data_IF_893439296019
#
_entry.id   IF_893439296019
#
_cell.length_a   1.000
_cell.length_b   1.000
_cell.length_c   1.000
_cell.angle_alpha   90.00
_cell.angle_beta   90.00
_cell.angle_gamma   90.00
#
_symmetry.space_group_name_H-M   'P 1'
#
loop_
_entity.id
_entity.type
_entity.pdbx_description
1 polymer ?
#
# COMPACT_ATOMS: atom_id res chain seq x y z
N UNK A 1 -27.71 -14.02 5.63
CA UNK A 1 -27.78 -13.61 6.69
C UNK A 1 -27.30 -12.18 7.02
N UNK A 2 -27.53 -11.22 5.64
CA UNK A 2 -26.10 -10.03 5.69
C UNK A 2 -26.19 -9.21 7.11
N UNK A 3 -25.24 -9.33 8.22
CA UNK A 3 -24.36 -8.24 9.27
C UNK A 3 -24.03 -7.49 8.64
N UNK A 4 -24.82 -6.40 7.85
CA UNK A 4 -23.85 -5.30 7.45
C UNK A 4 -23.77 -3.94 9.03
N UNK A 5 -22.76 -3.48 9.04
CA UNK A 5 -22.71 -2.70 10.39
C UNK A 5 -24.14 -2.02 10.67
N UNK A 6 -25.25 -2.58 11.30
CA UNK A 6 -26.36 -1.62 12.44
C UNK A 6 -25.36 -0.91 12.89
N UNK A 7 -26.12 0.44 12.46
CA UNK A 7 -25.46 1.78 13.26
C UNK A 7 -25.62 1.80 14.78
N UNK A 8 -24.70 1.70 15.04
CA UNK A 8 -24.61 2.26 16.47
C UNK A 8 -25.33 3.55 16.24
N UNK A 9 -26.53 4.27 17.36
CA UNK A 9 -26.79 5.41 17.37
C UNK A 9 -25.83 6.33 17.29
N UNK A 10 -25.71 7.08 16.47
CA UNK A 10 -24.87 8.92 16.53
C UNK A 10 -25.20 9.33 17.65
N UNK A 11 -25.21 8.89 19.14
CA UNK A 11 -25.56 9.25 20.27
C UNK A 11 -24.64 10.62 20.54
N UNK A 12 -22.94 10.17 19.93
CA UNK A 12 -22.40 11.08 20.48
C UNK A 12 -22.57 12.44 18.92
N UNK A 13 -23.02 12.19 18.39
CA UNK A 13 -22.97 12.92 17.11
C UNK A 13 -24.52 13.83 17.16
N UNK A 14 -25.44 13.94 17.81
CA UNK A 14 -26.62 14.85 17.77
C UNK A 14 -26.62 15.41 19.07
N UNK A 15 -25.82 17.10 18.90
CA UNK A 15 -26.53 17.74 20.04
C UNK A 15 -27.57 17.71 20.19
N UNK A 16 -28.17 17.83 22.08
CA UNK A 16 -28.95 18.09 22.60
C UNK A 16 -30.56 18.79 21.77
N UNK A 17 -31.86 17.99 21.93
CA UNK A 17 -32.55 18.86 21.37
C UNK A 17 -33.90 18.55 22.70
N UNK A 18 -34.26 19.11 23.69
CA UNK A 18 -35.02 19.39 24.06
C UNK A 18 -35.43 20.96 24.17
N UNK A 19 -36.78 21.12 23.11
CA UNK A 19 -37.74 21.77 23.98
C UNK A 19 -38.10 21.76 25.37
N UNK A 20 -38.64 22.71 25.76
CA UNK A 20 -39.06 24.06 25.71
C UNK A 20 -38.92 24.55 26.93
N UNK A 21 -38.43 26.14 26.83
CA UNK A 21 -38.08 27.30 27.97
C UNK A 21 -37.97 28.35 27.69
N UNK A 22 -39.14 29.56 27.86
CA UNK A 22 -38.46 30.94 27.50
C UNK A 22 -37.71 31.87 28.37
N UNK A 23 -36.63 32.35 27.74
CA UNK A 23 -35.40 33.07 29.12
C UNK A 23 -34.97 33.81 27.30
N UNK A 24 -35.12 35.43 27.17
CA UNK A 24 -34.28 36.34 26.41
C UNK A 24 -32.88 36.59 27.36
N UNK A 25 -31.81 36.36 27.27
CA UNK A 25 -30.89 37.47 27.25
C UNK A 25 -30.00 37.58 25.93
N UNK A 26 -29.81 38.24 25.83
CA UNK A 26 -28.93 39.20 24.62
C UNK A 26 -27.43 39.40 24.80
N UNK A 27 -26.49 38.81 24.16
CA UNK A 27 -25.00 39.53 23.98
C UNK A 27 -24.21 38.38 24.10
N UNK A 28 -23.38 39.11 22.73
CA UNK A 28 -21.98 38.40 22.63
C UNK A 28 -22.19 37.61 20.92
N UNK A 29 -21.78 37.79 20.06
CA UNK A 29 -21.82 37.23 18.52
C UNK A 29 -20.96 36.02 18.88
N UNK A 30 -21.12 35.19 17.83
CA UNK A 30 -20.24 33.41 17.36
C UNK A 30 -18.78 34.45 16.84
N UNK A 31 -17.69 33.98 17.36
CA UNK A 31 -16.68 34.39 16.79
C UNK A 31 -16.62 33.27 15.78
N UNK A 32 -16.96 33.71 14.32
CA UNK A 32 -17.04 32.83 13.24
C UNK A 32 -15.42 32.56 13.00
N UNK A 33 -14.54 32.11 13.14
CA UNK A 33 -13.93 31.50 12.81
C UNK A 33 -13.86 31.00 11.67
N UNK A 34 -14.10 31.22 10.57
CA UNK A 34 -13.67 30.92 9.29
C UNK A 34 -12.97 29.96 8.78
N UNK A 35 -12.30 28.82 9.61
CA UNK A 35 -11.70 28.31 8.28
C UNK A 35 -11.94 27.80 6.72
N UNK A 36 -11.82 28.76 6.06
CA UNK A 36 -12.18 28.46 4.85
C UNK A 36 -10.91 28.54 4.35
N UNK A 37 -10.31 26.96 4.25
CA UNK A 37 -9.40 26.57 3.86
C UNK A 37 -9.02 25.13 3.59
N UNK A 38 -10.31 24.84 2.54
CA UNK A 38 -10.20 23.68 1.47
C UNK A 38 -9.94 24.21 0.16
N UNK A 39 -8.91 24.49 0.25
CA UNK A 39 -8.35 24.88 -0.88
C UNK A 39 -8.23 23.48 -1.71
N UNK A 40 -9.44 23.03 -2.67
CA UNK A 40 -9.84 22.40 -3.34
C UNK A 40 -8.52 22.57 -4.47
N UNK A 41 -7.64 21.93 -4.60
CA UNK A 41 -6.62 21.77 -5.96
C UNK A 41 -8.04 21.84 -6.91
N UNK A 42 -8.57 22.29 -7.26
CA UNK A 42 -9.06 21.75 -8.86
C UNK A 42 -7.55 20.65 -9.43
N UNK A 43 -8.08 19.69 -10.05
CA UNK A 43 -7.60 19.06 -11.27
C UNK A 43 -6.65 20.37 -12.15
N UNK A 44 -6.03 20.31 -12.33
CA UNK A 44 -5.26 20.96 -13.07
C UNK A 44 -6.06 21.27 -14.22
N UNK A 45 -6.36 22.77 -15.11
CA UNK A 45 -6.77 22.65 -15.60
C UNK A 45 -6.56 22.18 -16.98
N UNK A 46 -7.29 21.03 -18.16
CA UNK A 46 -6.89 20.09 -18.87
C UNK A 46 -6.48 20.84 -20.34
N UNK A 47 -5.48 21.22 -20.01
CA UNK A 47 -4.65 21.83 -21.47
C UNK A 47 -4.33 20.92 -22.27
N UNK A 48 -5.09 20.33 -22.51
CA UNK A 48 -4.50 19.34 -23.80
C UNK A 48 -3.31 19.26 -24.91
N UNK A 49 -2.32 20.28 -24.52
CA UNK A 49 -1.33 20.70 -26.06
C UNK A 49 0.28 20.17 -25.76
N UNK A 50 0.66 19.66 -24.38
CA UNK A 50 2.23 19.54 -24.17
C UNK A 50 2.06 18.84 -22.65
N UNK A 51 1.26 17.45 -22.35
CA UNK A 51 1.79 16.86 -21.30
C UNK A 51 2.73 15.56 -21.86
N UNK A 52 3.84 15.35 -20.97
CA UNK A 52 4.80 14.36 -21.20
C UNK A 52 4.10 13.40 -20.73
N UNK A 53 4.17 12.37 -21.49
CA UNK A 53 3.46 10.95 -21.00
C UNK A 53 4.38 9.77 -21.09
N UNK A 54 4.51 8.92 -19.91
CA UNK A 54 5.80 8.14 -19.94
C UNK A 54 4.79 6.40 -19.31
N UNK A 55 4.96 5.67 -19.92
CA UNK A 55 4.49 4.29 -19.53
C UNK A 55 5.52 3.68 -18.82
N UNK A 56 4.74 2.92 -17.75
CA UNK A 56 5.62 1.82 -16.71
C UNK A 56 4.74 0.37 -17.28
N UNK A 57 5.29 -0.55 -18.01
CA UNK A 57 4.46 -2.01 -17.90
C UNK A 57 5.45 -2.83 -17.89
N UNK A 58 4.99 -4.15 -18.30
CA UNK A 58 5.36 -5.13 -18.45
C UNK A 58 4.78 -6.19 -19.24
N UNK A 59 3.62 -6.20 -19.84
CA UNK A 59 2.87 -6.94 -20.63
C UNK A 59 2.57 -6.21 -21.67
N UNK A 60 2.98 -6.68 -23.22
CA UNK A 60 2.89 -6.39 -24.00
C UNK A 60 1.76 -5.73 -24.89
N UNK A 61 0.81 -6.61 -24.61
CA UNK A 61 -0.78 -6.55 -24.92
C UNK A 61 -1.36 -4.78 -24.08
N UNK A 62 -1.38 -5.06 -22.81
CA UNK A 62 -1.95 -3.87 -22.42
C UNK A 62 -0.96 -2.65 -22.59
N UNK A 63 0.35 -2.83 -22.69
CA UNK A 63 1.39 -1.40 -23.46
C UNK A 63 0.77 -1.21 -24.57
N UNK A 64 0.32 -2.42 -25.18
CA UNK A 64 -0.39 -1.73 -26.81
C UNK A 64 -1.96 -0.87 -26.65
N UNK A 65 -2.57 -1.70 -25.84
CA UNK A 65 -3.97 -0.99 -25.83
C UNK A 65 -3.73 -0.32 -24.97
N UNK A 66 -2.93 0.64 -24.16
CA UNK A 66 -2.59 1.95 -23.28
C UNK A 66 -2.03 2.55 -24.24
N UNK A 67 -1.24 2.31 -25.40
CA UNK A 67 -0.59 3.61 -25.94
C UNK A 67 -2.25 4.22 -26.87
N UNK A 68 -3.25 2.78 -27.60
CA UNK A 68 -3.85 3.40 -28.68
C UNK A 68 -5.15 4.22 -27.50
N UNK A 69 -5.04 3.76 -26.06
CA UNK A 69 -6.14 4.82 -25.56
C UNK A 69 -5.73 6.40 -25.23
N UNK A 70 -4.22 6.79 -25.71
CA UNK A 70 -3.93 7.81 -25.29
C UNK A 70 -4.02 9.05 -26.20
N UNK A 71 -4.49 10.24 -25.27
CA UNK A 71 -4.68 11.24 -26.37
C UNK A 71 -3.21 11.46 -27.19
N UNK A 72 -2.17 11.25 -26.95
CA UNK A 72 -0.59 11.90 -27.26
C UNK A 72 0.13 10.44 -27.18
N UNK A 73 0.62 10.92 -28.03
CA UNK A 73 2.41 9.49 -28.78
C UNK A 73 3.03 9.82 -26.96
N UNK A 74 3.52 8.40 -26.26
CA UNK A 74 4.14 8.53 -24.94
C UNK A 74 5.29 9.31 -25.41
N UNK A 75 6.35 10.20 -24.77
CA UNK A 75 7.63 10.03 -24.77
C UNK A 75 8.48 9.24 -24.71
N UNK A 76 8.09 8.12 -24.18
CA UNK A 76 8.82 6.84 -23.66
C UNK A 76 8.13 5.65 -22.98
N UNK A 77 8.66 4.53 -23.19
CA UNK A 77 8.58 3.33 -22.74
C UNK A 77 9.47 2.94 -21.31
N UNK A 78 9.73 2.58 -20.19
CA UNK A 78 10.08 1.67 -18.93
C UNK A 78 9.60 0.46 -19.04
N UNK A 79 10.02 -0.77 -19.52
CA UNK A 79 9.60 -2.03 -19.40
C UNK A 79 10.64 -3.04 -19.45
N UNK A 80 10.15 -4.26 -19.27
CA UNK A 80 11.39 -5.65 -19.00
C UNK A 80 11.83 -5.74 -20.48
N UNK A 81 12.92 -6.43 -20.65
CA UNK A 81 13.28 -6.55 -22.54
C UNK A 81 12.08 -7.32 -22.83
N UNK A 82 11.46 -6.78 -23.70
CA UNK A 82 10.14 -7.26 -24.40
C UNK A 82 10.77 -8.26 -26.18
N UNK A 83 10.38 -9.55 -25.82
CA UNK A 83 11.16 -10.61 -26.94
C UNK A 83 9.77 -10.08 -28.28
N UNK A 84 10.36 -9.51 -29.31
CA UNK A 84 9.58 -9.12 -30.60
C UNK A 84 8.39 -10.48 -30.76
N UNK A 85 9.07 -12.00 -30.59
CA UNK A 85 7.80 -13.25 -31.12
C UNK A 85 6.80 -13.19 -30.42
N UNK A 86 6.54 -12.29 -29.17
CA UNK A 86 5.78 -12.66 -28.00
C UNK A 86 4.20 -11.86 -29.12
N UNK A 87 4.61 -10.63 -29.90
CA UNK A 87 3.35 -9.62 -29.93
C UNK A 87 2.86 -10.32 -31.10
N UNK A 88 3.30 -11.12 -32.34
CA UNK A 88 2.76 -11.74 -33.39
C UNK A 88 1.73 -12.96 -33.51
N UNK A 89 1.19 -13.89 -31.85
CA UNK A 89 0.24 -14.17 -31.72
C UNK A 89 -0.85 -13.62 -31.31
N UNK A 90 -1.10 -12.39 -31.40
CA UNK A 90 -2.09 -11.68 -31.06
C UNK A 90 -2.84 -11.20 -32.60
N UNK A 91 -1.84 -11.00 -33.80
CA UNK A 91 -2.65 -10.11 -34.52
C UNK A 91 -2.98 -12.15 -35.83
N UNK A 92 -3.07 -13.02 -35.23
CA UNK A 92 -3.88 -14.10 -35.73
C UNK A 92 -4.91 -14.87 -35.30
N UNK A 93 -5.50 -13.83 -34.68
CA UNK A 93 -7.57 -14.22 -34.18
C UNK A 93 -8.09 -14.13 -35.13
N UNK A 94 -8.07 -12.91 -35.83
CA UNK A 94 -9.04 -12.43 -36.88
C UNK A 94 -8.80 -13.16 -38.73
N UNK A 95 -8.04 -13.86 -38.90
CA UNK A 95 -8.01 -14.47 -39.97
C UNK A 95 -8.28 -15.72 -40.72
N UNK A 96 -9.65 -15.93 -41.05
CA UNK A 96 -10.40 -17.23 -41.67
C UNK A 96 -10.50 -18.51 -41.12
N UNK A 97 -11.48 -18.76 -40.53
CA UNK A 97 -11.70 -20.16 -41.13
C UNK A 97 -12.78 -20.52 -41.94
N UNK A 98 -12.29 -21.38 -42.55
CA UNK A 98 -12.93 -21.99 -43.58
C UNK A 98 -12.82 -23.33 -43.86
N UNK A 99 -13.47 -24.35 -43.37
CA UNK A 99 -14.01 -25.45 -43.32
C UNK A 99 -13.47 -26.80 -44.23
N UNK A 100 -12.25 -27.70 -43.53
CA UNK A 100 -12.49 -28.93 -44.51
C UNK A 100 -11.96 -30.47 -43.57
N UNK A 101 -13.20 -30.88 -43.11
CA UNK A 101 -13.31 -32.36 -42.84
C UNK A 101 -12.39 -33.77 -42.24
N UNK A 102 -12.34 -34.37 -41.56
CA UNK A 102 -12.09 -35.97 -40.90
C UNK A 102 -10.97 -36.23 -41.30
N UNK A 103 -10.26 -37.34 -40.94
CA UNK A 103 -11.14 -38.12 -40.12
C UNK A 103 -9.76 -39.19 -39.58
N UNK A 104 -10.22 -39.95 -38.42
CA UNK A 104 -9.91 -41.09 -37.73
C UNK A 104 -8.48 -40.98 -36.61
N UNK A 105 -8.62 -41.61 -35.51
CA UNK A 105 -8.28 -41.55 -34.36
C UNK A 105 -7.41 -43.44 -34.23
N UNK A 106 -7.00 -44.09 -33.66
CA UNK A 106 -5.50 -43.71 -32.63
C UNK A 106 -5.01 -45.60 -32.76
N UNK A 107 -3.76 -45.44 -32.37
CA UNK A 107 -3.08 -46.63 -32.42
C UNK A 107 -2.08 -46.69 -31.86
N UNK A 108 -1.49 -46.73 -29.94
CA UNK A 108 -0.64 -47.69 -29.18
C UNK A 108 0.48 -48.10 -29.54
N UNK A 109 1.04 -47.67 -28.08
CA UNK A 109 1.58 -48.37 -26.90
C UNK A 109 3.33 -48.65 -27.19
N UNK A 110 4.06 -48.25 -26.12
CA UNK A 110 5.19 -49.15 -25.77
C UNK A 110 6.81 -48.42 -26.23
N UNK A 111 7.37 -49.04 -25.21
CA UNK A 111 7.82 -48.89 -23.73
C UNK A 111 9.30 -49.10 -23.72
N UNK A 112 10.23 -48.52 -22.51
CA UNK A 112 11.42 -48.64 -22.11
C UNK A 112 12.67 -48.12 -22.34
N UNK A 113 13.51 -47.86 -22.04
CA UNK A 113 14.86 -47.82 -21.90
C UNK A 113 15.55 -46.92 -20.99
N UNK A 114 15.96 -47.32 -19.81
CA UNK A 114 17.22 -46.28 -18.64
C UNK A 114 18.50 -47.20 -19.31
N UNK A 115 19.18 -45.97 -19.15
CA UNK A 115 20.80 -45.81 -19.11
C UNK A 115 21.35 -45.13 -19.25
N UNK A 116 21.83 -44.61 -17.81
CA UNK A 116 23.06 -44.24 -17.36
C UNK A 116 24.46 -44.47 -17.77
N UNK A 117 25.44 -43.35 -18.39
CA UNK A 117 26.57 -43.38 -18.27
C UNK A 117 27.41 -42.13 -18.50
N UNK A 118 28.39 -41.89 -17.83
CA UNK A 118 29.16 -40.74 -17.82
C UNK A 118 30.51 -40.93 -18.45
N UNK A 119 31.50 -40.34 -19.12
CA UNK A 119 32.38 -40.08 -19.86
C UNK A 119 33.19 -38.87 -20.13
N UNK A 120 33.74 -37.89 -19.35
CA UNK A 120 34.50 -36.87 -19.23
C UNK A 120 35.75 -37.21 -20.69
N UNK A 121 36.09 -36.71 -21.32
CA UNK A 121 37.73 -36.72 -21.67
C UNK A 121 38.31 -35.48 -22.39
N UNK A 122 39.14 -35.19 -22.11
CA UNK A 122 39.93 -33.38 -22.05
C UNK A 122 40.35 -33.56 -23.69
N UNK A 123 40.31 -32.34 -23.82
CA UNK A 123 41.30 -31.78 -25.49
C UNK A 123 41.68 -30.49 -25.20
N UNK A 124 42.60 -29.72 -24.56
CA UNK A 124 43.38 -28.03 -24.85
C UNK A 124 43.98 -28.05 -26.02
N UNK A 125 43.71 -26.59 -26.09
CA UNK A 125 44.96 -25.93 -26.87
C UNK A 125 44.31 -25.84 -28.16
N UNK A 126 44.74 -24.46 -29.02
CA UNK A 126 44.95 -23.96 -29.72
C UNK A 126 44.38 -22.48 -30.51
N UNK A 127 44.26 -21.38 -29.85
CA UNK A 127 45.66 -20.75 -30.77
C UNK A 127 45.26 -19.89 -31.80
N UNK A 128 45.39 -18.89 -32.12
CA UNK A 128 45.68 -17.67 -32.90
C UNK A 128 44.37 -16.69 -33.14
N UNK A 129 45.28 -15.64 -33.40
CA UNK A 129 44.43 -14.04 -33.67
C UNK A 129 44.39 -13.38 -35.02
N UNK A 130 44.02 -12.83 -35.23
CA UNK A 130 43.80 -11.90 -36.06
C UNK A 130 42.88 -11.00 -36.41
N UNK A 131 42.85 -9.67 -35.56
CA UNK A 131 43.32 -8.43 -36.02
C UNK A 131 42.30 -7.92 -37.35
N UNK A 132 41.89 -6.88 -36.71
CA UNK A 132 41.18 -5.67 -37.66
C UNK A 132 39.87 -6.00 -38.27
N UNK A 133 39.03 -4.57 -37.53
CA UNK A 133 37.59 -4.40 -38.64
C UNK A 133 36.52 -3.34 -37.75
N UNK A 134 36.89 -2.38 -38.02
CA UNK A 134 36.11 -1.27 -37.96
C UNK A 134 35.08 -0.81 -36.83
N UNK A 135 35.07 -0.12 -35.79
CA UNK A 135 34.36 0.47 -35.02
C UNK A 135 32.92 1.09 -36.02
N UNK A 136 31.63 0.32 -35.46
CA UNK A 136 30.69 1.16 -35.10
C UNK A 136 30.04 0.59 -33.85
N UNK A 137 29.44 2.60 -33.64
CA UNK A 137 29.03 2.33 -31.99
C UNK A 137 27.87 1.42 -32.16
N UNK A 138 27.73 0.18 -31.41
CA UNK A 138 26.35 -0.82 -31.46
C UNK A 138 25.21 -0.26 -30.20
N UNK A 139 25.08 1.21 -30.67
CA UNK A 139 24.12 1.34 -30.14
C UNK A 139 22.98 0.54 -30.67
N UNK A 140 22.40 -0.59 -29.32
CA UNK A 140 21.21 -1.16 -29.57
C UNK A 140 19.89 -0.43 -29.58
N UNK A 141 19.65 0.36 -30.45
CA UNK A 141 18.47 0.47 -30.25
C UNK A 141 17.34 -0.19 -30.95
N UNK A 142 16.96 -1.14 -29.76
CA UNK A 142 15.82 -2.43 -29.75
C UNK A 142 14.83 -1.32 -29.81
N UNK A 143 14.37 -1.28 -31.00
CA UNK A 143 13.38 -0.62 -31.54
C UNK A 143 11.89 -1.65 -30.45
N UNK A 144 11.25 -0.90 -29.57
CA UNK A 144 10.25 -1.77 -29.37
C UNK A 144 9.20 -2.39 -30.33
N UNK A 145 8.04 -3.06 -30.29
CA UNK A 145 7.18 -3.67 -31.20
C UNK A 145 6.13 -2.58 -30.96
N UNK A 146 6.24 -1.66 -30.85
CA UNK A 146 5.15 -0.10 -30.87
C UNK A 146 5.72 0.92 -31.59
N UNK A 147 5.49 1.13 -32.39
CA UNK A 147 5.67 2.21 -33.66
C UNK A 147 5.12 3.50 -32.77
N UNK A 148 6.43 4.47 -33.24
CA UNK A 148 7.14 5.72 -32.64
C UNK A 148 7.00 5.64 -31.08
N UNK A 149 7.22 5.06 -30.20
CA UNK A 149 7.59 4.29 -28.73
C UNK A 149 8.90 4.37 -28.64
N UNK A 150 10.03 4.95 -28.16
CA UNK A 150 11.39 4.73 -27.65
C UNK A 150 11.39 3.36 -25.76
N UNK A 151 11.46 2.71 -26.19
CA UNK A 151 12.31 2.13 -24.74
C UNK A 151 13.51 2.63 -24.44
N UNK A 152 12.83 3.11 -22.91
CA UNK A 152 13.95 4.34 -22.01
C UNK A 152 14.85 3.10 -21.11
N UNK A 153 14.47 2.03 -21.06
CA UNK A 153 15.02 0.95 -20.06
C UNK A 153 14.01 0.11 -19.08
N UNK A 154 14.61 -0.06 -18.43
CA UNK A 154 13.98 -1.00 -17.16
C UNK A 154 13.33 -0.31 -16.11
N UNK A 155 12.02 -0.52 -15.35
CA UNK A 155 11.22 0.14 -14.83
C UNK A 155 12.15 1.30 -13.47
N UNK A 156 13.29 0.18 -13.28
CA UNK A 156 14.20 0.52 -11.82
C UNK A 156 14.35 2.35 -12.52
N UNK A 157 14.44 2.71 -13.89
CA UNK A 157 15.47 3.74 -14.04
C UNK A 157 13.79 4.93 -13.99
N UNK A 158 12.63 4.71 -13.75
CA UNK A 158 11.69 5.22 -13.32
C UNK A 158 12.12 6.64 -12.59
N UNK A 159 12.47 6.67 -11.86
CA UNK A 159 12.98 8.03 -10.82
C UNK A 159 13.95 9.06 -11.69
N UNK A 160 14.99 8.14 -12.63
CA UNK A 160 15.99 8.85 -13.34
C UNK A 160 15.39 9.40 -14.79
N UNK A 161 14.27 8.74 -15.83
CA UNK A 161 13.89 9.12 -16.54
C UNK A 161 12.46 10.63 -15.94
N UNK A 162 11.90 10.53 -15.03
CA UNK A 162 11.08 11.49 -14.68
C UNK A 162 12.17 12.77 -13.64
N UNK A 163 13.35 12.62 -13.69
CA UNK A 163 14.47 14.11 -13.63
C UNK A 163 14.88 14.37 -14.77
N UNK A 164 15.19 13.60 -15.84
CA UNK A 164 15.65 14.18 -17.03
C UNK A 164 14.93 14.52 -18.00
N UNK A 165 13.57 14.26 -17.86
CA UNK A 165 12.96 14.13 -19.02
C UNK A 165 11.53 15.53 -18.44
N UNK A 166 10.83 15.92 -19.42
CA UNK A 166 9.63 16.35 -18.69
C UNK A 166 8.44 16.00 -19.04
N UNK A 167 8.07 15.12 -18.03
CA UNK A 167 7.21 14.01 -17.65
C UNK A 167 6.22 14.68 -16.45
N UNK A 168 4.89 14.84 -17.05
CA UNK A 168 3.75 15.14 -15.77
C UNK A 168 3.16 14.23 -15.60
N UNK A 169 3.00 12.78 -16.65
CA UNK A 169 1.90 11.74 -16.83
C UNK A 169 2.69 10.19 -16.48
N UNK A 170 2.22 9.79 -15.15
CA UNK A 170 2.92 8.29 -15.97
C UNK A 170 1.69 7.29 -15.93
N UNK A 171 1.68 6.37 -16.99
CA UNK A 171 0.66 5.10 -17.25
C UNK A 171 1.21 4.07 -16.64
N UNK A 172 0.38 3.88 -15.71
CA UNK A 172 0.44 1.53 -15.37
C UNK A 172 0.28 0.76 -16.15
N UNK A 173 0.71 0.26 -16.82
CA UNK A 173 0.55 -0.50 -17.80
C UNK A 173 1.08 -1.85 -17.88
N UNK A 174 0.78 -2.51 -16.11
CA UNK A 174 1.32 -3.69 -16.08
C UNK A 174 0.14 -4.70 -15.83
N UNK A 175 0.96 -5.96 -15.98
CA UNK A 175 -0.28 -7.63 -16.08
C UNK A 175 -0.92 -7.29 -14.42
N UNK A 176 -0.23 -7.50 -13.36
CA UNK A 176 -0.62 -7.66 -12.20
C UNK A 176 -0.10 -6.35 -11.28
N UNK A 177 -0.99 -5.78 -10.50
CA UNK A 177 -0.53 -5.13 -9.63
C UNK A 177 0.01 -5.08 -8.17
N UNK A 178 1.77 -5.71 -8.72
CA UNK A 178 2.74 -6.27 -7.67
C UNK A 178 3.36 -5.17 -7.16
N UNK A 179 4.05 -5.41 -5.88
CA UNK A 179 4.43 -4.37 -5.03
C UNK A 179 6.01 -3.75 -5.51
N UNK A 180 6.51 -4.48 -6.28
CA UNK A 180 7.97 -3.94 -6.95
C UNK A 180 7.84 -3.00 -7.95
N UNK A 181 7.06 -3.13 -8.94
CA UNK A 181 6.79 -2.12 -10.27
C UNK A 181 6.05 -1.32 -9.98
N UNK A 182 4.43 -1.78 -9.85
CA UNK A 182 3.44 -0.91 -9.85
C UNK A 182 3.09 -0.02 -8.57
N UNK A 183 3.19 -0.44 -7.55
CA UNK A 183 3.05 0.52 -6.43
C UNK A 183 4.36 1.01 -6.32
N UNK A 184 5.67 0.50 -6.21
CA UNK A 184 6.54 1.19 -6.31
C UNK A 184 7.15 2.79 -7.31
N UNK A 185 6.24 2.32 -8.39
CA UNK A 185 6.29 3.45 -9.68
C UNK A 185 5.27 4.50 -9.19
N UNK A 186 4.09 4.20 -8.40
CA UNK A 186 3.42 5.03 -7.95
C UNK A 186 3.83 6.01 -6.89
N UNK A 187 4.50 5.07 -6.16
CA UNK A 187 4.98 6.26 -4.47
C UNK A 187 5.99 6.83 -5.48
N UNK A 188 6.87 6.70 -6.57
CA UNK A 188 8.11 7.58 -7.06
C UNK A 188 7.32 8.58 -7.77
N UNK A 189 6.10 8.73 -8.66
CA UNK A 189 5.17 9.61 -9.16
C UNK A 189 4.95 10.08 -8.15
N UNK A 190 4.56 10.04 -6.76
CA UNK A 190 4.04 10.80 -5.67
C UNK A 190 5.26 11.84 -4.85
N UNK A 191 6.24 10.94 -5.08
CA UNK A 191 7.55 11.69 -4.47
C UNK A 191 8.11 12.87 -5.05
N UNK A 192 7.65 12.98 -6.66
CA UNK A 192 8.30 13.98 -7.50
C UNK A 192 6.57 15.10 -8.06
N UNK A 193 5.47 14.46 -7.56
CA UNK A 193 4.51 15.01 -7.75
C UNK A 193 3.61 14.87 -9.55
N UNK A 194 4.03 13.64 -9.69
CA UNK A 194 3.41 13.58 -11.65
C UNK A 194 2.12 12.66 -11.34
N UNK A 195 1.42 12.97 -11.97
CA UNK A 195 -0.09 12.22 -11.91
C UNK A 195 -0.20 11.25 -12.82
N UNK A 196 -0.72 10.15 -11.97
CA UNK A 196 -0.49 8.32 -12.48
C UNK A 196 -1.68 8.08 -12.90
N UNK A 197 -2.12 7.69 -14.33
CA UNK A 197 -3.44 7.07 -15.07
C UNK A 197 -2.52 4.91 -15.47
N UNK A 198 -3.99 4.57 -14.67
CA UNK A 198 -3.77 3.00 -14.94
C UNK A 198 -5.03 2.14 -15.85
N UNK A 199 -4.73 1.05 -15.85
CA UNK A 199 -5.89 0.63 -16.52
C UNK A 199 -7.36 0.25 -15.57
N UNK A 200 -8.37 0.15 -16.10
CA UNK A 200 -9.64 -0.27 -15.63
C UNK A 200 -9.48 -0.94 -14.91
N UNK A 201 -8.97 -2.03 -15.26
CA UNK A 201 -8.75 -3.03 -14.67
C UNK A 201 -8.17 -3.28 -13.50
N UNK A 202 -7.41 -2.11 -13.22
CA UNK A 202 -6.49 -2.19 -11.98
C UNK A 202 -7.48 -1.52 -10.82
N UNK A 203 -8.47 -1.17 -11.03
CA UNK A 203 -9.26 -0.02 -10.23
C UNK A 203 -9.83 -0.66 -9.05
N UNK A 204 -9.74 -2.40 -8.75
CA UNK A 204 -10.18 -2.54 -7.21
C UNK A 204 -8.62 -2.60 -6.02
N UNK A 205 -7.55 -2.31 -6.98
CA UNK A 205 -6.50 -2.27 -6.25
C UNK A 205 -6.43 -0.41 -5.65
N UNK A 206 -6.89 -0.12 -6.46
CA UNK A 206 -6.55 1.44 -6.33
C UNK A 206 -7.81 2.50 -5.86
N UNK A 207 -6.92 3.45 -5.30
CA UNK A 207 -7.86 4.67 -5.38
C UNK A 207 -8.14 5.65 -6.48
N UNK A 208 -9.23 5.30 -7.20
CA UNK A 208 -9.39 6.08 -8.50
C UNK A 208 -10.35 7.56 -8.09
N UNK A 209 -10.08 8.38 -8.68
CA UNK A 209 -10.81 9.45 -8.77
C UNK A 209 -11.64 9.69 -9.87
N UNK A 210 -13.45 10.43 -9.42
CA UNK A 210 -14.37 10.21 -10.34
C UNK A 210 -14.24 10.21 -11.80
N UNK A 211 -13.37 11.00 -12.25
CA UNK A 211 -12.59 11.32 -13.43
C UNK A 211 -12.24 9.94 -14.55
N UNK A 212 -13.04 9.15 -14.90
CA UNK A 212 -12.80 7.98 -15.66
C UNK A 212 -12.89 8.11 -17.60
N UNK A 213 -11.76 8.22 -18.11
CA UNK A 213 -11.96 8.25 -19.38
C UNK A 213 -11.55 7.61 -20.21
N UNK A 214 -12.31 6.34 -20.87
CA UNK A 214 -12.19 5.60 -21.72
C UNK A 214 -11.63 4.62 -20.66
N UNK A 215 -10.75 3.47 -20.97
CA UNK A 215 -9.75 2.40 -20.63
C UNK A 215 -8.83 2.91 -19.10
N UNK A 216 -8.64 3.90 -19.21
CA UNK A 216 -7.82 4.37 -18.08
C UNK A 216 -8.55 5.40 -17.32
N UNK A 217 -7.84 5.18 -15.89
CA UNK A 217 -8.04 5.98 -14.63
C UNK A 217 -7.35 6.43 -14.23
N UNK A 218 -7.58 7.68 -13.47
CA UNK A 218 -6.91 8.84 -12.60
C UNK A 218 -6.52 7.47 -11.65
N UNK A 219 -5.76 7.79 -10.99
CA UNK A 219 -4.98 7.15 -9.58
C UNK A 219 -4.92 8.56 -8.52
N UNK A 220 -5.78 8.44 -7.50
CA UNK A 220 -5.10 9.47 -6.31
C UNK A 220 -3.68 9.21 -5.70
N UNK A 221 -2.97 9.15 -5.84
CA UNK A 221 -1.58 9.18 -5.61
C UNK A 221 -1.54 9.63 -4.13
N UNK A 222 -2.16 10.83 -4.26
CA UNK A 222 -1.74 11.38 -3.14
C UNK A 222 -2.96 11.86 -2.28
N UNK A 223 -3.70 11.80 -1.14
CA UNK A 223 -5.41 11.59 -1.39
C UNK A 223 -5.21 12.86 0.05
N UNK A 224 -3.84 13.31 0.64
CA UNK A 224 -3.64 14.29 0.93
C UNK A 224 -2.98 15.36 0.05
N UNK A 225 -3.84 16.90 0.11
CA UNK A 225 -2.96 18.04 -0.43
C UNK A 225 -1.55 17.93 0.14
N UNK A 226 -0.76 18.91 -0.65
CA UNK A 226 0.48 18.89 0.15
C UNK A 226 0.86 19.87 1.31
N UNK A 227 -0.23 20.82 1.53
CA UNK A 227 -0.44 21.22 2.78
C UNK A 227 -0.86 20.94 4.17
N UNK A 228 -2.25 19.70 3.04
CA UNK A 228 -2.40 19.04 4.61
C UNK A 228 -1.62 17.89 5.40
N UNK A 229 -0.58 17.36 4.02
CA UNK A 229 0.13 16.72 4.39
C UNK A 229 1.44 17.02 4.96
N UNK A 230 1.45 18.18 4.97
CA UNK A 230 2.36 18.80 5.85
C UNK A 230 1.95 19.48 7.26
N UNK A 231 0.39 19.18 7.49
CA UNK A 231 0.12 19.42 8.74
C UNK A 231 -0.09 18.33 9.69
N UNK A 232 -0.66 17.36 8.57
CA UNK A 232 -0.96 15.86 8.80
C UNK A 232 0.42 15.48 9.86
N UNK A 233 1.85 15.45 9.08
CA UNK A 233 2.80 15.22 9.68
C UNK A 233 3.41 16.23 10.93
N UNK A 234 2.62 17.18 11.00
CA UNK A 234 2.75 18.29 12.21
C UNK A 234 2.45 17.71 13.58
N UNK A 235 1.49 17.65 12.91
CA UNK A 235 0.15 16.61 14.22
C UNK A 235 1.13 15.40 15.03
N UNK A 236 1.41 14.67 13.73
CA UNK A 236 1.95 13.27 13.62
C UNK A 236 3.27 13.46 14.81
N UNK A 237 4.02 14.61 14.37
CA UNK A 237 5.10 14.35 15.45
C UNK A 237 5.44 15.15 16.84
N UNK A 238 3.97 16.30 16.76
CA UNK A 238 3.70 16.78 17.82
C UNK A 238 3.64 15.67 18.87
N UNK A 239 2.11 15.13 18.17
CA UNK A 239 1.17 14.76 19.33
C UNK A 239 2.18 12.79 19.45
N UNK A 240 2.92 12.37 19.14
CA UNK A 240 3.89 11.27 19.49
C UNK A 240 5.02 12.01 20.24
N UNK A 241 5.68 12.90 19.87
CA UNK A 241 6.83 13.28 20.54
C UNK A 241 6.25 13.79 21.87
N UNK A 242 5.08 14.38 22.26
CA UNK A 242 5.21 14.87 23.25
C UNK A 242 3.91 13.71 24.48
N UNK A 243 3.92 12.40 23.24
CA UNK A 243 3.31 11.27 24.02
C UNK A 243 4.67 10.89 24.65
N UNK A 244 5.38 10.48 23.91
CA UNK A 244 6.90 9.77 24.33
C UNK A 244 7.86 10.43 25.24
N UNK A 245 7.54 11.81 25.20
CA UNK A 245 8.07 12.45 26.15
C UNK A 245 8.02 12.18 27.72
N UNK A 246 6.35 12.47 27.73
CA UNK A 246 5.20 12.09 28.76
C UNK A 246 5.72 10.74 29.42
N UNK A 247 5.23 9.81 28.42
CA UNK A 247 5.90 8.55 28.83
C UNK A 247 6.94 8.06 29.09
N UNK A 248 8.11 8.97 29.07
CA UNK A 248 9.51 8.26 28.70
C UNK A 248 9.84 7.37 29.86
N UNK A 249 9.43 8.01 31.43
CA UNK A 249 9.81 7.48 32.49
C UNK A 249 9.26 5.64 32.44
N UNK A 250 7.65 5.69 32.18
CA UNK A 250 7.18 4.25 32.07
C UNK A 250 7.88 3.37 30.95
N UNK A 251 8.43 4.19 29.86
CA UNK A 251 9.05 3.02 29.04
C UNK A 251 10.74 2.52 29.49
N UNK A 252 10.87 3.33 30.57
CA UNK A 252 12.32 3.21 31.13
C UNK A 252 12.06 2.00 32.24
N UNK A 253 10.98 2.21 32.74
CA UNK A 253 10.65 1.30 34.17
C UNK A 253 9.60 -0.08 33.52
N UNK A 254 9.06 -0.08 32.37
CA UNK A 254 8.51 -1.19 31.76
C UNK A 254 9.38 -2.15 31.66
N UNK A 255 10.71 -1.36 30.59
CA UNK A 255 11.95 -2.10 29.87
C UNK A 255 12.64 -2.55 30.90
N UNK A 256 12.92 -1.54 32.06
CA UNK A 256 13.71 -2.48 32.96
C UNK A 256 12.41 -3.87 33.98
N UNK A 257 11.89 -3.42 33.94
CA UNK A 257 10.72 -5.06 34.74
C UNK A 257 10.84 -6.10 33.49
N UNK A 258 10.54 -5.95 32.38
CA UNK A 258 10.60 -6.68 31.04
C UNK A 258 12.08 -7.65 31.25
N UNK A 259 13.28 -6.63 31.24
CA UNK A 259 14.23 -7.14 31.23
C UNK A 259 15.09 -7.88 32.40
N UNK A 260 14.01 -7.68 33.78
CA UNK A 260 14.80 -8.72 35.17
C UNK A 260 13.29 -10.14 34.67
N UNK A 261 12.23 -9.67 34.47
CA UNK A 261 10.92 -10.91 34.50
C UNK A 261 11.71 -12.14 33.43
N UNK A 262 12.42 -11.55 32.60
CA UNK A 262 12.84 -13.24 31.86
C UNK A 262 14.29 -12.78 30.87
N UNK A 263 14.62 -13.66 30.71
CA UNK A 263 16.05 -13.59 29.21
C UNK A 263 15.40 -13.77 28.10
N UNK A 264 15.76 -12.25 27.00
CA UNK A 264 15.58 -11.73 25.93
C UNK A 264 14.97 -10.44 25.61
N UNK A 265 15.24 -9.73 24.79
CA UNK A 265 15.14 -8.41 24.05
C UNK A 265 14.10 -8.09 24.60
N UNK A 266 14.03 -6.77 25.40
CA UNK A 266 13.21 -5.64 25.36
C UNK A 266 11.66 -5.96 24.92
N UNK A 267 11.77 -5.57 23.42
CA UNK A 267 10.96 -5.03 22.24
C UNK A 267 11.15 -6.71 21.45
N UNK A 268 9.74 -6.20 21.04
CA UNK A 268 9.65 -7.08 19.87
C UNK A 268 9.58 -6.36 18.88
N UNK A 269 9.55 -7.34 17.76
CA UNK A 269 10.09 -6.58 16.10
C UNK A 269 8.82 -7.64 15.29
N UNK A 270 8.24 -6.87 14.74
CA UNK A 270 7.27 -7.48 13.79
C UNK A 270 7.57 -7.00 12.15
N UNK A 271 7.53 -7.35 10.96
CA UNK A 271 7.75 -6.85 10.20
C UNK A 271 5.51 -6.69 9.18
N UNK A 272 5.52 -5.44 8.78
CA UNK A 272 4.31 -4.84 8.65
C UNK A 272 4.43 -4.14 7.38
N UNK A 273 3.04 -4.16 6.86
CA UNK A 273 2.82 -3.42 5.73
C UNK A 273 2.34 -1.75 5.90
N UNK A 274 3.21 -0.82 4.68
CA UNK A 274 2.88 0.55 4.81
C UNK A 274 2.61 0.50 3.42
N UNK A 275 2.65 2.02 3.11
CA UNK A 275 2.44 3.00 2.15
C UNK A 275 3.06 2.24 1.14
N UNK A 276 2.20 2.19 0.01
CA UNK A 276 2.05 1.20 -1.30
C UNK A 276 2.88 0.14 -1.49
N UNK A 277 2.56 -0.65 -0.31
CA UNK A 277 3.07 -2.27 0.05
C UNK A 277 4.27 -2.41 0.36
N UNK A 278 5.08 -0.98 1.27
CA UNK A 278 6.13 -0.82 1.68
C UNK A 278 6.14 -2.02 2.65
N UNK A 279 7.35 -2.16 3.55
CA UNK A 279 7.23 -2.91 4.75
C UNK A 279 8.21 -2.08 5.90
N UNK A 280 7.76 -1.64 7.22
CA UNK A 280 8.77 -1.65 7.96
C UNK A 280 8.41 -2.53 9.54
N UNK A 281 9.76 -2.70 10.07
CA UNK A 281 9.63 -3.26 11.18
C UNK A 281 8.72 -2.42 12.79
N UNK A 282 7.65 -2.97 13.12
CA UNK A 282 6.65 -2.02 14.20
C UNK A 282 7.46 -2.87 15.65
N UNK A 283 8.08 -2.14 16.58
CA UNK A 283 8.29 -1.52 17.46
C UNK A 283 7.33 -2.31 19.07
N UNK A 284 7.68 -3.00 19.45
CA UNK A 284 6.77 -3.38 20.71
C UNK A 284 7.14 -3.45 22.11
N UNK A 285 6.78 -3.67 23.28
CA UNK A 285 7.15 -4.30 24.47
C UNK A 285 6.95 -5.93 24.23
N UNK A 286 7.62 -6.36 24.56
CA UNK A 286 8.00 -8.07 24.65
C UNK A 286 6.47 -8.21 25.71
N UNK A 287 5.63 -9.42 25.47
CA UNK A 287 4.54 -9.48 26.06
C UNK A 287 4.51 -10.90 25.92
N UNK A 288 5.13 -12.04 25.49
CA UNK A 288 5.39 -13.43 25.08
C UNK A 288 6.70 -14.02 25.56
N UNK A 289 6.44 -15.09 26.57
CA UNK A 289 7.91 -15.70 26.46
C UNK A 289 8.42 -15.91 25.53
N UNK A 290 9.60 -16.63 25.35
CA UNK A 290 9.97 -17.29 23.98
C UNK A 290 9.27 -18.74 24.00
N UNK A 291 9.21 -19.19 22.74
CA UNK A 291 9.17 -20.45 22.21
C UNK A 291 10.31 -21.63 22.81
N UNK A 292 9.80 -22.65 23.23
CA UNK A 292 10.47 -23.15 23.41
C UNK A 292 11.12 -24.40 22.14
N UNK A 293 11.58 -24.67 21.91
CA UNK A 293 12.48 -25.25 20.23
C UNK A 293 11.84 -24.64 19.57
N UNK A 294 11.79 -23.64 18.74
CA UNK A 294 12.20 -22.55 17.55
C UNK A 294 10.69 -22.59 16.69
N UNK A 295 9.56 -23.34 17.24
CA UNK A 295 8.58 -23.38 16.57
C UNK A 295 7.59 -22.39 16.13
N UNK A 296 7.35 -21.87 14.37
CA UNK A 296 6.39 -20.75 13.97
C UNK A 296 5.38 -21.25 13.94
N UNK A 297 4.67 -21.47 14.84
CA UNK A 297 2.98 -21.43 14.90
C UNK A 297 2.34 -20.04 15.46
N UNK A 298 1.31 -19.89 14.75
CA UNK A 298 0.79 -18.55 15.19
C UNK A 298 -0.53 -18.67 15.96
N UNK A 299 -0.58 -19.63 16.56
CA UNK A 299 -1.94 -19.66 17.73
C UNK A 299 -1.04 -19.07 19.08
N UNK A 300 -1.21 -17.90 19.38
CA UNK A 300 -0.50 -17.74 21.30
C UNK A 300 -1.57 -18.26 22.25
N UNK A 301 -0.86 -19.57 22.48
CA UNK A 301 -1.02 -20.13 23.82
C UNK A 301 -1.38 -19.14 24.55
N UNK A 302 -2.30 -18.69 25.75
CA UNK A 302 -2.72 -17.93 26.86
C UNK A 302 -1.33 -18.35 27.95
N UNK A 303 -1.13 -19.48 27.96
CA UNK A 303 0.31 -19.53 28.40
C UNK A 303 1.43 -18.77 28.48
N UNK A 304 2.23 -18.58 27.27
CA UNK A 304 2.72 -18.00 26.87
C UNK A 304 2.87 -16.67 27.20
N UNK A 305 1.78 -15.94 27.81
CA UNK A 305 1.88 -14.58 28.18
C UNK A 305 2.44 -14.49 29.57
N UNK A 306 3.64 -13.54 29.78
CA UNK A 306 3.99 -13.25 31.16
C UNK A 306 3.21 -12.84 31.63
N UNK A 307 3.33 -12.83 33.24
CA UNK A 307 2.56 -11.95 34.21
C UNK A 307 2.94 -10.17 33.83
N UNK A 308 3.86 -9.51 33.72
CA UNK A 308 3.96 -8.51 33.47
C UNK A 308 3.38 -8.01 32.03
N UNK A 309 3.52 -9.00 30.63
CA UNK A 309 2.80 -8.79 29.45
C UNK A 309 1.33 -9.03 29.15
N UNK A 310 0.59 -9.76 30.21
CA UNK A 310 -0.60 -9.60 30.11
C UNK A 310 -1.15 -8.27 30.55
N UNK A 311 -0.76 -7.74 31.91
CA UNK A 311 -1.35 -6.30 31.79
C UNK A 311 -0.74 -5.19 30.85
N UNK A 312 0.67 -5.49 30.32
CA UNK A 312 0.36 -4.41 29.12
C UNK A 312 -0.51 -4.67 27.71
N UNK A 313 -0.66 -5.61 27.58
CA UNK A 313 -1.99 -5.87 26.29
C UNK A 313 -2.99 -5.00 26.82
N UNK A 314 -3.31 -5.35 28.03
CA UNK A 314 -4.91 -5.25 28.92
C UNK A 314 -4.84 -3.58 28.45
N UNK A 315 -3.62 -2.92 28.81
CA UNK A 315 -3.27 -1.71 29.12
C UNK A 315 -2.96 -0.70 27.94
N UNK A 316 -2.78 -1.83 27.06
CA UNK A 316 -2.02 -1.52 25.65
C UNK A 316 -0.87 -0.26 26.07
N UNK A 317 -0.30 -0.65 26.75
CA UNK A 317 1.15 0.11 27.23
C UNK A 317 2.23 -0.76 26.07
N UNK A 318 2.22 -2.19 25.68
CA UNK A 318 2.85 -2.79 25.38
C UNK A 318 3.21 -2.11 23.52
N UNK A 319 2.57 -0.87 23.08
CA UNK A 319 2.63 -0.03 21.90
C UNK A 319 3.10 0.78 21.78
N UNK A 320 3.34 1.72 23.02
CA UNK A 320 4.23 2.82 23.20
C UNK A 320 5.26 3.16 22.31
N UNK A 321 5.96 2.22 22.34
CA UNK A 321 6.99 1.88 21.38
C UNK A 321 6.57 2.32 19.62
N UNK A 322 5.68 1.82 19.28
CA UNK A 322 5.43 2.51 18.08
C UNK A 322 5.41 4.07 18.19
N UNK A 323 5.26 4.60 18.76
CA UNK A 323 5.50 6.18 18.82
C UNK A 323 7.07 6.44 17.98
N UNK A 324 7.85 5.98 18.14
CA UNK A 324 8.90 6.05 17.54
C UNK A 324 8.87 5.54 16.27
N UNK A 325 7.87 4.73 15.38
CA UNK A 325 7.84 4.72 14.09
C UNK A 325 6.71 5.75 13.23
N UNK A 326 6.05 6.26 14.01
CA UNK A 326 5.75 7.86 13.86
C UNK A 326 6.62 9.22 13.53
N UNK A 327 7.26 8.89 14.92
CA UNK A 327 8.22 10.12 14.25
C UNK A 327 9.66 9.91 13.55
N UNK A 328 10.03 8.71 12.97
CA UNK A 328 10.75 8.55 11.76
C UNK A 328 9.97 8.05 10.39
N UNK A 329 8.51 8.57 10.67
CA UNK A 329 7.90 8.80 9.45
C UNK A 329 7.10 7.50 8.79
N UNK A 330 7.51 6.49 9.34
CA UNK A 330 6.81 4.84 9.04
C UNK A 330 5.53 4.53 9.08
N UNK A 331 5.10 5.20 10.43
CA UNK A 331 3.63 5.33 10.83
C UNK A 331 2.82 6.55 10.55
N UNK A 332 1.65 7.11 10.94
CA UNK A 332 0.70 8.08 11.67
C UNK A 332 0.30 8.00 12.87
N UNK A 333 -0.24 8.87 13.96
CA UNK A 333 -1.18 8.42 14.74
C UNK A 333 -2.70 7.87 14.60
N UNK A 334 -3.15 8.33 13.25
CA UNK A 334 -4.27 8.00 12.88
C UNK A 334 -3.63 7.49 11.37
N UNK A 335 -4.57 6.74 11.39
CA UNK A 335 -4.53 5.56 9.66
C UNK A 335 -5.20 4.11 9.88
N UNK A 336 -5.12 3.08 8.96
CA UNK A 336 -5.69 1.82 9.37
C UNK A 336 -4.48 1.19 9.79
N UNK A 337 -5.00 0.55 10.98
CA UNK A 337 -4.18 -0.25 11.40
C UNK A 337 -3.09 -1.44 10.31
N UNK A 338 -1.61 -1.15 10.95
CA UNK A 338 -0.97 -2.01 9.36
C UNK A 338 -1.00 -3.71 10.14
N UNK A 339 -1.35 -4.48 8.61
CA UNK A 339 -1.59 -5.57 8.69
C UNK A 339 0.11 -6.82 9.13
N UNK A 340 0.03 -7.64 9.38
CA UNK A 340 1.22 -8.30 9.21
C UNK A 340 1.36 -8.82 7.58
N UNK A 341 2.65 -8.46 7.33
CA UNK A 341 2.91 -8.60 5.98
C UNK A 341 2.54 -10.19 5.47
N UNK A 342 2.35 -10.82 6.10
CA UNK A 342 2.73 -12.54 6.19
C UNK A 342 0.99 -12.60 5.85
N UNK A 343 0.14 -12.06 6.35
CA UNK A 343 -1.44 -12.17 6.57
C UNK A 343 -2.11 -11.58 5.45
N UNK A 344 -1.41 -10.66 4.37
CA UNK A 344 -1.79 -9.81 3.65
C UNK A 344 -2.39 -10.86 2.46
N UNK A 345 -1.86 -11.89 1.91
CA UNK A 345 -2.88 -12.83 1.03
C UNK A 345 -4.19 -13.14 1.56
N UNK A 346 -4.23 -13.21 2.53
CA UNK A 346 -5.24 -13.90 3.12
C UNK A 346 -6.62 -12.44 3.39
N UNK A 347 -6.01 -11.35 3.71
CA UNK A 347 -7.23 -10.12 3.48
C UNK A 347 -7.01 -10.02 2.35
N UNK A 348 -6.40 -9.77 1.33
CA UNK A 348 -6.65 -9.76 0.15
C UNK A 348 -7.81 -10.73 -0.67
N UNK A 349 -7.79 -11.85 -0.38
CA UNK A 349 -8.26 -13.13 -0.77
C UNK A 349 -9.97 -12.74 0.00
N UNK A 350 -10.01 -12.72 1.10
CA UNK A 350 -11.28 -12.02 1.79
C UNK A 350 -11.97 -10.96 1.76
N UNK A 351 -11.32 -10.04 1.43
CA UNK A 351 -11.82 -8.62 1.36
C UNK A 351 -11.63 -7.77 -0.08
N UNK A 352 -12.05 -7.91 -0.90
CA UNK A 352 -11.95 -7.29 -2.32
C UNK A 352 -11.26 -5.42 -2.31
N UNK A 353 -10.66 -5.64 -3.10
CA UNK A 353 -9.72 -3.97 -2.56
C UNK A 353 -9.01 -3.96 -1.59
N UNK A 354 -8.75 -4.70 -0.68
CA UNK A 354 -7.83 -4.40 0.54
C UNK A 354 -6.72 -3.57 -0.28
N UNK A 355 -6.42 -3.64 -0.94
CA UNK A 355 -5.03 -3.11 -1.34
C UNK A 355 -4.53 -1.32 -1.50
N UNK A 356 -6.05 -0.61 -1.45
CA UNK A 356 -6.74 0.39 -1.62
C UNK A 356 -6.01 1.53 -0.48
N UNK A 357 -6.20 0.54 1.01
CA UNK A 357 -5.68 1.23 2.28
C UNK A 357 -3.94 1.06 2.24
N UNK A 358 -3.25 0.74 1.07
CA UNK A 358 -1.72 1.41 1.25
C UNK A 358 -1.51 2.37 0.68
N UNK A 359 -2.61 3.63 -0.13
CA UNK A 359 -2.47 4.63 -0.17
C UNK A 359 -2.16 5.94 1.04
N UNK A 360 -2.57 5.21 2.11
CA UNK A 360 -1.81 6.33 3.10
C UNK A 360 -1.15 5.53 4.26
N UNK A 361 -0.43 6.44 5.38
CA UNK A 361 0.26 5.58 6.48
C UNK A 361 -0.77 5.08 7.19
N UNK A 362 0.17 3.89 7.37
CA UNK A 362 -0.27 3.19 8.52
C UNK A 362 -0.79 3.99 9.70
N UNK A 363 -1.76 3.90 10.92
CA UNK A 363 -1.91 4.41 11.98
C UNK A 363 -1.44 3.80 12.94
N UNK A 364 -1.22 3.81 14.45
CA UNK A 364 -1.03 3.51 15.60
C UNK A 364 -2.66 3.62 16.06
N UNK A 365 -3.54 4.51 15.78
CA UNK A 365 -5.22 4.06 16.06
C UNK A 365 -6.09 4.33 14.65
N UNK A 366 -7.09 3.94 14.52
CA UNK A 366 -7.85 4.07 13.41
C UNK A 366 -9.30 3.83 13.39
N UNK A 367 -9.78 4.21 12.80
CA UNK A 367 -11.57 4.16 12.51
C UNK A 367 -11.90 2.86 12.45
N UNK A 368 -11.87 1.69 12.03
CA UNK A 368 -11.71 0.43 12.25
C UNK A 368 -11.85 0.18 14.06
N UNK A 369 -10.80 0.34 14.35
CA UNK A 369 -9.86 -0.09 15.75
C UNK A 369 -11.50 1.02 16.75
N UNK A 370 -11.74 2.21 16.52
CA UNK A 370 -12.80 2.89 17.80
C UNK A 370 -14.41 2.37 17.31
N UNK A 371 -14.32 1.41 16.21
CA UNK A 371 -15.41 1.05 16.14
C UNK A 371 -16.02 -0.59 16.16
N UNK A 372 -14.47 -1.48 16.93
CA UNK A 372 -14.37 -2.36 16.89
C UNK A 372 -13.74 -3.65 16.47
N UNK A 373 -13.92 -2.94 15.07
CA UNK A 373 -13.47 -4.42 13.66
C UNK A 373 -12.82 -4.55 14.24
N UNK A 374 -12.54 -6.25 13.86
CA UNK A 374 -11.42 -7.26 14.85
C UNK A 374 -10.46 -7.38 13.43
N UNK A 375 -9.61 -8.40 13.18
CA UNK A 375 -8.86 -8.92 12.55
C UNK A 375 -9.34 -10.24 11.80
N UNK A 376 -10.42 -10.85 12.46
CA UNK A 376 -11.81 -11.98 12.04
C UNK A 376 -12.59 -11.01 10.85
N UNK A 377 -12.54 -9.96 11.03
CA UNK A 377 -13.68 -9.55 9.77
C UNK A 377 -12.77 -8.52 8.72
N UNK A 378 -11.78 -8.87 7.99
CA UNK A 378 -11.14 -8.55 6.94
C UNK A 378 -12.38 -6.98 6.32
N UNK A 379 -13.18 -7.66 5.82
CA UNK A 379 -14.25 -7.27 5.10
C UNK A 379 -14.61 -5.79 5.61
N UNK A 380 -15.36 -6.01 6.72
CA UNK A 380 -15.69 -4.12 7.80
C UNK A 380 -14.84 -3.87 8.18
N UNK A 381 -13.26 -4.36 8.68
CA UNK A 381 -12.16 -3.64 8.60
C UNK A 381 -11.74 -2.53 7.49
N UNK A 382 -12.00 -3.11 6.52
CA UNK A 382 -11.68 -2.44 4.80
C UNK A 382 -12.40 -1.27 4.61
N UNK A 383 -13.94 -1.29 4.85
CA UNK A 383 -14.96 -0.46 4.84
C UNK A 383 -14.53 0.99 5.84
N UNK A 384 -14.35 0.83 6.53
CA UNK A 384 -13.90 1.21 7.80
C UNK A 384 -12.31 2.21 7.66
N UNK A 385 -11.96 1.53 6.89
CA UNK A 385 -10.58 2.45 6.45
C UNK A 385 -10.17 3.41 5.21
N UNK A 386 -11.45 2.55 4.19
CA UNK A 386 -11.38 3.08 3.17
C UNK A 386 -12.90 4.39 3.06
N UNK A 387 -13.78 4.32 4.40
CA UNK A 387 -14.25 5.57 5.32
C UNK A 387 -12.91 6.90 5.20
N UNK A 388 -12.34 6.19 6.51
CA UNK A 388 -11.23 7.25 7.00
C UNK A 388 -10.97 8.05 5.76
N UNK A 389 -10.47 7.16 4.82
CA UNK A 389 -9.34 7.57 3.64
C UNK A 389 -9.70 8.80 3.08
N UNK A 390 -11.69 8.24 2.73
CA UNK A 390 -12.30 9.13 2.33
C UNK A 390 -12.72 10.57 2.74
N UNK A 391 -13.10 10.31 4.35
CA UNK A 391 -13.88 11.46 4.90
C UNK A 391 -12.21 12.49 5.67
N UNK A 392 -11.27 11.92 5.97
CA UNK A 392 -9.94 12.13 6.55
C UNK A 392 -10.26 13.38 6.96
N UNK A 393 -8.94 14.46 6.89
CA UNK A 393 -8.99 15.70 7.87
C UNK A 393 -8.47 15.79 9.29
N UNK A 394 -7.67 16.74 9.63
CA UNK A 394 -7.07 16.67 11.09
C UNK A 394 -8.45 17.14 12.14
N UNK A 395 -9.45 17.25 11.65
CA UNK A 395 -10.50 17.43 12.67
C UNK A 395 -11.09 16.08 12.91
N UNK A 396 -11.26 15.00 12.07
CA UNK A 396 -11.33 13.79 12.03
C UNK A 396 -10.42 13.27 12.88
N UNK A 397 -9.11 13.15 12.42
CA UNK A 397 -7.77 12.69 13.38
C UNK A 397 -8.14 13.15 14.75
N UNK A 398 -8.44 13.72 14.97
CA UNK A 398 -8.78 14.71 16.36
C UNK A 398 -9.38 13.86 17.34
N UNK A 399 -10.80 13.84 16.55
CA UNK A 399 -12.10 12.97 16.95
C UNK A 399 -11.69 11.63 17.38
N UNK A 400 -11.07 10.90 16.65
CA UNK A 400 -10.46 9.43 16.88
C UNK A 400 -9.52 9.14 17.49
N UNK A 401 -8.82 10.05 17.93
CA UNK A 401 -8.04 10.17 19.16
C UNK A 401 -8.37 10.55 20.47
N UNK A 402 -9.68 10.99 20.26
CA UNK A 402 -10.80 11.25 21.76
C UNK A 402 -11.52 10.10 21.79
N UNK A 403 -11.73 9.42 21.38
CA UNK A 403 -12.33 8.47 21.40
C UNK A 403 -11.57 7.38 21.56
N UNK A 404 -10.66 7.20 21.25
CA UNK A 404 -9.46 5.75 21.55
C UNK A 404 -9.17 6.49 22.69
N UNK A 405 -8.82 7.62 23.30
CA UNK A 405 -8.55 7.98 24.46
C UNK A 405 -9.60 7.71 26.14
N UNK A 406 -10.60 7.74 24.99
CA UNK A 406 -11.79 7.42 26.67
C UNK A 406 -12.14 6.32 26.27
N UNK A 407 -11.93 5.43 25.10
CA UNK A 407 -12.22 4.36 25.68
C UNK A 407 -11.13 3.35 26.69
N UNK A 408 -9.26 3.75 26.25
CA UNK A 408 -8.06 3.61 27.25
C UNK A 408 -8.68 3.99 28.41
N UNK A 409 -9.02 5.23 28.79
CA UNK A 409 -9.45 5.27 30.45
C UNK A 409 -10.20 4.73 31.06
N UNK A 410 -11.69 4.14 30.10
CA UNK A 410 -12.80 3.68 30.48
C UNK A 410 -12.36 2.07 30.68
N UNK A 411 -11.35 1.57 30.29
CA UNK A 411 -10.79 0.12 30.28
C UNK A 411 -10.23 -0.14 31.38
N UNK A 412 -8.76 1.08 31.36
CA UNK A 412 -7.96 1.57 32.96
C UNK A 412 -9.13 1.64 34.16
N UNK A 413 -10.07 2.09 34.18
CA UNK A 413 -11.50 2.64 35.47
C UNK A 413 -11.18 0.82 35.60
N UNK A 414 -12.22 0.09 34.73
CA UNK A 414 -12.44 -1.19 34.60
C UNK A 414 -12.01 -1.96 35.37
N UNK A 415 -10.87 -1.73 34.93
CA UNK A 415 -9.28 -2.90 35.39
C UNK A 415 -9.36 -2.35 36.83
N UNK A 416 -9.56 -0.86 36.96
CA UNK A 416 -8.96 -0.56 38.83
C UNK A 416 -10.33 -1.10 39.67
N UNK A 417 -11.17 -1.41 38.92
CA UNK A 417 -12.77 -1.21 39.90
C UNK A 417 -12.81 -2.84 40.11
N UNK A 418 -12.32 -3.63 39.06
CA UNK A 418 -12.64 -4.84 39.36
C UNK A 418 -11.34 -5.91 40.40
N UNK A 419 -11.13 -4.78 41.12
CA UNK A 419 -9.91 -5.47 42.15
C UNK A 419 -10.47 -5.47 43.72
#
# INVERSE_FOLDING_TARGET
>A
MTGGCVGLPDLWFLGSRHGTGTGAISLVGPLVFGTAFSERRRSRPRDDTARGTLIVGDDPTLIGETIESLPVTPVGLLSPPIDPSSTRSADRSTAGRDPLDADTTPVERRDRGSGTENRSRNREEAGESTVTGDGAPVVTRRSVPFDGVERLGPPSRLRGVLRDRDIDTVVLAVEEPDREVFFESMRICRDVGVDVMAHERHRESLLVSDDAAGDLVTVDVDPWGGFDRLWKRLFDVVVAGGSLLLCLPAVVLLGLAIRIEGAGPVFFSQTRTSIFGNTFPIRKFRTLKPKRGGEVGTEIDEDRYTTLGRFLRTTHLDEIPQLWSILVGEMSIVGPRPAQTELEPEFEREAPGWRRRWFVKPGLTGLAQIHGATSSEPQAKLECDLEYIRRRSLRFDLRIVGRQLHTVVVDVVDLLSSE
#
